data_IF_835750564220
#
_entry.id   IF_835750564220
#
_cell.length_a   1.000
_cell.length_b   1.000
_cell.length_c   1.000
_cell.angle_alpha   90.00
_cell.angle_beta   90.00
_cell.angle_gamma   90.00
#
_symmetry.space_group_name_H-M   'P 1'
#
loop_
_entity.id
_entity.type
_entity.pdbx_description
1 polymer ?
#
# COMPACT_ATOMS: atom_id res chain seq x y z
N UNK A 1 31.64 -11.22 23.73
CA UNK A 1 30.48 -11.27 22.45
C UNK A 1 31.49 -12.03 21.50
N UNK A 2 30.94 -13.11 20.83
CA UNK A 2 32.22 -13.21 19.82
C UNK A 2 31.48 -12.89 18.13
N UNK A 3 32.07 -11.95 17.70
CA UNK A 3 30.90 -12.12 16.61
C UNK A 3 30.87 -12.73 15.20
N UNK A 4 29.67 -13.18 15.63
CA UNK A 4 28.69 -14.25 14.63
C UNK A 4 28.41 -13.24 13.79
N UNK A 5 29.45 -14.06 12.22
CA UNK A 5 28.88 -13.60 10.94
C UNK A 5 27.62 -13.49 10.95
N UNK A 6 27.94 -12.22 9.76
CA UNK A 6 26.47 -11.88 9.47
C UNK A 6 25.23 -13.06 8.59
N UNK A 7 26.46 -13.78 8.21
CA UNK A 7 25.89 -15.09 7.50
C UNK A 7 25.22 -16.30 8.60
N UNK A 8 25.87 -16.44 9.61
CA UNK A 8 25.86 -17.52 10.26
C UNK A 8 24.61 -16.95 11.22
N UNK A 9 24.22 -15.66 11.76
CA UNK A 9 23.32 -14.62 12.66
C UNK A 9 22.32 -15.28 11.84
N UNK A 10 21.41 -14.69 10.09
CA UNK A 10 20.34 -14.96 9.80
C UNK A 10 19.79 -16.34 9.63
N UNK A 11 20.92 -17.39 9.48
CA UNK A 11 20.87 -19.04 9.32
C UNK A 11 20.45 -19.55 10.82
N UNK A 12 20.54 -18.77 11.82
CA UNK A 12 20.47 -19.40 13.04
C UNK A 12 19.18 -18.82 13.36
N UNK A 13 18.68 -17.48 13.14
CA UNK A 13 17.29 -16.74 13.39
C UNK A 13 16.29 -17.61 12.43
N UNK A 14 17.04 -17.91 11.19
CA UNK A 14 15.73 -18.92 10.25
C UNK A 14 15.39 -20.04 10.94
N UNK A 15 16.61 -20.93 11.33
CA UNK A 15 16.56 -22.06 11.74
C UNK A 15 15.23 -21.54 13.20
N UNK A 16 15.62 -21.15 14.01
CA UNK A 16 14.89 -20.75 15.21
C UNK A 16 13.43 -20.46 15.00
N UNK A 17 13.30 -19.25 14.22
CA UNK A 17 11.88 -19.23 13.92
C UNK A 17 11.35 -20.46 12.87
N UNK A 18 11.74 -21.26 12.45
CA UNK A 18 11.24 -22.17 11.58
C UNK A 18 10.62 -22.89 12.96
N UNK A 19 11.53 -23.42 13.87
CA UNK A 19 11.44 -24.13 14.97
C UNK A 19 10.06 -23.58 15.94
N UNK A 20 10.29 -22.29 16.06
CA UNK A 20 9.27 -21.27 17.15
C UNK A 20 7.83 -21.62 16.17
N UNK A 21 7.20 -21.98 15.28
CA UNK A 21 6.35 -22.38 14.48
C UNK A 21 5.61 -23.78 14.89
N UNK A 22 6.69 -24.57 14.94
CA UNK A 22 6.29 -26.07 14.93
C UNK A 22 5.97 -26.23 16.97
N UNK A 23 6.26 -25.15 17.47
CA UNK A 23 6.36 -24.94 19.10
C UNK A 23 5.04 -24.63 19.31
N UNK A 24 4.39 -23.55 18.48
CA UNK A 24 3.40 -22.81 18.45
C UNK A 24 2.18 -23.23 17.48
N UNK A 25 2.69 -24.61 17.64
CA UNK A 25 1.27 -24.94 16.41
C UNK A 25 1.08 -24.67 15.17
N UNK A 26 1.96 -24.05 14.71
CA UNK A 26 1.58 -22.65 13.37
C UNK A 26 2.03 -23.82 12.21
N UNK A 27 1.98 -23.90 11.09
CA UNK A 27 2.02 -24.43 9.64
C UNK A 27 3.72 -23.69 9.73
N UNK A 28 3.77 -22.22 9.71
CA UNK A 28 5.38 -21.83 9.39
C UNK A 28 5.00 -20.57 10.45
N UNK A 29 6.17 -19.78 10.67
CA UNK A 29 6.48 -18.52 10.72
C UNK A 29 6.52 -17.82 9.26
N UNK A 30 5.94 -17.10 9.60
CA UNK A 30 6.31 -15.74 8.45
C UNK A 30 6.90 -14.68 9.13
N UNK A 31 8.15 -14.00 8.36
CA UNK A 31 8.78 -12.50 8.49
C UNK A 31 8.35 -11.62 8.04
N UNK A 32 7.83 -10.49 7.81
CA UNK A 32 7.09 -9.50 7.74
C UNK A 32 7.81 -8.00 8.09
N UNK A 33 7.57 -7.14 7.30
CA UNK A 33 8.20 -5.79 7.09
C UNK A 33 8.03 -5.02 9.16
N UNK A 34 7.04 -4.56 9.24
CA UNK A 34 6.35 -4.30 10.35
C UNK A 34 5.31 -4.87 11.18
N UNK A 35 5.19 -4.28 12.37
CA UNK A 35 3.39 -4.49 13.15
C UNK A 35 2.33 -4.47 11.96
N UNK A 36 2.37 -3.45 11.05
CA UNK A 36 0.74 -3.13 10.48
C UNK A 36 1.12 -4.00 9.19
N UNK A 37 1.98 -4.55 8.90
CA UNK A 37 2.01 -5.77 7.66
C UNK A 37 1.79 -6.84 8.34
N UNK A 38 2.22 -7.42 9.57
CA UNK A 38 1.64 -8.52 10.15
C UNK A 38 0.31 -8.40 10.26
N UNK A 39 -0.58 -7.50 10.62
CA UNK A 39 -1.84 -7.35 10.78
C UNK A 39 -2.85 -7.59 9.31
N UNK A 40 -2.33 -7.17 8.36
CA UNK A 40 -2.41 -7.15 6.93
C UNK A 40 -2.55 -8.39 6.66
N UNK A 41 -1.14 -9.41 6.43
CA UNK A 41 -0.61 -10.32 6.03
C UNK A 41 -1.44 -11.76 7.16
N UNK A 42 -1.77 -11.53 8.16
CA UNK A 42 -2.57 -12.60 9.03
C UNK A 42 -3.96 -12.63 8.13
N UNK A 43 -4.71 -11.46 8.01
CA UNK A 43 -6.25 -11.43 7.17
C UNK A 43 -6.14 -11.87 6.03
N UNK A 44 -4.87 -11.73 4.80
CA UNK A 44 -4.94 -12.11 3.96
C UNK A 44 -4.80 -14.01 4.21
N UNK A 45 -4.08 -14.28 5.13
CA UNK A 45 -3.59 -15.75 4.96
C UNK A 45 -4.59 -16.51 5.51
N UNK A 46 -5.36 -15.64 6.64
CA UNK A 46 -6.58 -16.49 7.39
C UNK A 46 -7.80 -16.55 6.29
N UNK A 47 -8.02 -15.59 5.79
CA UNK A 47 -9.13 -15.75 4.40
C UNK A 47 -8.74 -16.29 3.58
N UNK A 48 -7.67 -16.74 2.98
CA UNK A 48 -7.24 -17.95 2.02
C UNK A 48 -7.28 -19.03 1.90
N UNK A 49 -6.68 -19.30 3.66
CA UNK A 49 -6.61 -20.73 4.21
C UNK A 49 -7.89 -21.14 4.95
N UNK A 50 -9.29 -20.46 4.62
CA UNK A 50 -10.43 -20.40 5.07
C UNK A 50 -10.35 -20.95 7.34
N UNK A 51 -9.22 -19.98 7.07
CA UNK A 51 -8.80 -20.22 9.19
C UNK A 51 -8.73 -21.36 9.60
N UNK A 52 -8.35 -22.52 8.49
CA UNK A 52 -7.83 -24.04 8.69
C UNK A 52 -6.66 -23.85 9.09
N UNK A 53 -5.51 -23.03 9.01
CA UNK A 53 -3.98 -22.77 9.51
C UNK A 53 -3.69 -21.73 10.12
N UNK A 54 -2.89 -21.46 10.91
CA UNK A 54 -2.32 -20.91 11.96
C UNK A 54 -0.74 -20.87 11.67
N UNK A 55 -0.56 -19.11 11.80
CA UNK A 55 0.69 -19.04 11.26
C UNK A 55 1.30 -18.38 12.38
N UNK A 56 2.78 -18.18 12.12
CA UNK A 56 2.93 -17.14 13.24
C UNK A 56 3.98 -15.80 12.76
N UNK A 57 3.56 -14.84 13.17
CA UNK A 57 3.88 -13.69 12.59
C UNK A 57 5.15 -13.20 13.48
N UNK A 58 6.13 -12.69 12.60
CA UNK A 58 7.58 -12.07 13.02
C UNK A 58 7.43 -10.67 12.38
N UNK A 59 7.68 -9.56 13.11
CA UNK A 59 7.22 -7.57 12.41
C UNK A 59 8.21 -7.57 13.16
N UNK A 60 9.42 -8.17 14.06
CA UNK A 60 11.31 -7.62 14.15
C UNK A 60 11.75 -8.40 14.56
N UNK A 61 13.02 -8.35 14.29
CA UNK A 61 14.29 -9.21 14.39
C UNK A 61 15.59 -8.77 14.70
N UNK A 62 16.22 -9.49 15.63
CA UNK A 62 17.87 -8.60 15.50
C UNK A 62 18.46 -8.69 14.54
N UNK A 63 19.44 -7.52 14.57
CA UNK A 63 20.43 -7.62 13.50
C UNK A 63 21.98 -8.28 14.43
N UNK A 64 22.75 -8.60 13.30
CA UNK A 64 23.86 -9.27 14.48
C UNK A 64 24.72 -8.09 15.31
N UNK A 65 23.76 -6.88 15.11
CA UNK A 65 24.84 -5.90 16.58
C UNK A 65 23.81 -6.31 18.20
N UNK A 66 22.94 -6.99 17.55
CA UNK A 66 22.15 -7.10 18.63
C UNK A 66 20.46 -5.78 18.70
N UNK A 67 20.24 -5.41 17.63
CA UNK A 67 19.44 -4.23 17.74
C UNK A 67 18.12 -4.65 16.64
N UNK A 68 16.89 -4.39 17.48
CA UNK A 68 15.41 -4.83 16.44
C UNK A 68 15.88 -3.83 15.38
N UNK A 69 15.26 -4.44 14.31
CA UNK A 69 15.39 -4.38 12.80
C UNK A 69 14.17 -4.55 11.94
N UNK A 70 13.49 -3.86 11.27
CA UNK A 70 12.66 -3.84 10.82
C UNK A 70 12.30 -3.72 9.26
N UNK A 71 11.56 -3.63 8.55
CA UNK A 71 11.42 -3.26 6.89
C UNK A 71 11.80 -4.19 5.96
N UNK A 72 11.27 -3.87 4.46
CA UNK A 72 12.16 -5.09 3.75
C UNK A 72 13.48 -5.15 3.85
N UNK A 73 14.42 -4.55 3.51
CA UNK A 73 15.89 -4.72 3.79
C UNK A 73 16.40 -5.69 4.48
N UNK A 74 15.80 -5.94 5.30
CA UNK A 74 16.03 -6.56 6.73
C UNK A 74 15.23 -8.00 6.17
N UNK A 75 14.55 -7.52 5.84
CA UNK A 75 13.77 -9.34 5.54
C UNK A 75 13.68 -9.99 4.88
N UNK A 76 14.78 -9.30 3.65
CA UNK A 76 15.34 -10.01 2.41
C UNK A 76 16.86 -10.34 2.99
N UNK A 77 17.71 -10.17 4.65
CA UNK A 77 18.52 -10.57 4.48
C UNK A 77 18.77 -12.46 4.59
N UNK A 78 17.17 -13.14 4.79
CA UNK A 78 16.73 -14.07 4.85
C UNK A 78 16.66 -14.90 3.93
N UNK A 79 16.74 -14.24 2.79
CA UNK A 79 16.78 -15.07 1.43
C UNK A 79 17.06 -16.12 1.33
N UNK A 80 18.52 -16.34 1.62
CA UNK A 80 18.82 -17.59 1.87
C UNK A 80 18.66 -19.16 2.32
N UNK A 81 17.81 -18.82 4.22
CA UNK A 81 17.18 -19.27 4.78
C UNK A 81 16.22 -19.99 4.79
N UNK A 82 15.34 -19.61 3.87
CA UNK A 82 13.62 -19.72 3.81
C UNK A 82 13.75 -21.10 3.34
N UNK A 83 12.25 -20.84 4.09
CA UNK A 83 12.19 -22.97 3.61
C UNK A 83 10.45 -22.36 4.05
N UNK A 84 9.90 -23.85 3.73
CA UNK A 84 8.31 -24.00 4.08
C UNK A 84 7.53 -23.97 4.90
N UNK A 85 8.94 -23.91 6.49
CA UNK A 85 8.01 -23.32 7.26
C UNK A 85 8.63 -22.20 8.28
N UNK A 86 9.94 -21.07 7.67
CA UNK A 86 9.82 -20.16 7.47
C UNK A 86 10.06 -19.31 6.78
N UNK A 87 9.08 -18.42 6.33
CA UNK A 87 9.05 -17.42 4.79
C UNK A 87 8.96 -15.90 5.57
N UNK A 88 9.24 -15.26 4.17
CA UNK A 88 8.49 -13.70 4.08
C UNK A 88 7.55 -13.15 3.18
N UNK A 89 6.95 -12.09 3.84
CA UNK A 89 6.20 -11.28 3.14
C UNK A 89 6.50 -9.71 2.88
N UNK A 90 6.34 -9.30 1.84
CA UNK A 90 7.65 -7.93 1.67
C UNK A 90 6.49 -7.01 0.69
N UNK A 91 6.49 -5.63 0.81
CA UNK A 91 5.93 -4.83 -0.20
C UNK A 91 6.67 -4.79 -1.21
N UNK A 92 5.96 -4.16 -2.23
CA UNK A 92 7.11 -4.82 -3.61
C UNK A 92 7.52 -3.52 -4.26
N UNK A 93 7.22 -2.77 -3.33
CA UNK A 93 8.46 -1.55 -3.38
C UNK A 93 8.89 -1.09 -4.84
N UNK A 94 7.76 -1.53 -5.84
CA UNK A 94 8.39 -1.71 -7.34
C UNK A 94 8.77 -2.87 -7.71
N UNK A 95 9.51 -3.87 -6.87
CA UNK A 95 9.94 -5.27 -7.24
C UNK A 95 8.92 -6.15 -8.53
N UNK A 96 8.05 -5.61 -8.48
CA UNK A 96 7.33 -6.58 -9.25
C UNK A 96 7.33 -6.37 -10.15
N UNK A 97 6.79 -4.49 -10.62
CA UNK A 97 7.03 -3.72 -11.75
C UNK A 97 8.40 -3.56 -12.45
N UNK A 98 9.74 -4.33 -11.68
CA UNK A 98 10.92 -4.32 -12.03
C UNK A 98 11.23 -5.74 -12.52
N UNK A 99 9.87 -6.61 -12.56
CA UNK A 99 10.21 -8.09 -12.45
C UNK A 99 11.57 -8.47 -11.77
N UNK A 100 11.99 -8.16 -10.37
CA UNK A 100 13.33 -8.96 -9.40
C UNK A 100 12.88 -10.68 -9.90
N UNK A 101 13.90 -10.74 -10.22
CA UNK A 101 13.97 -12.68 -9.74
C UNK A 101 13.83 -13.01 -9.05
N UNK A 102 13.22 -13.92 -8.73
CA UNK A 102 13.16 -15.25 -7.43
C UNK A 102 12.45 -14.45 -6.38
N UNK A 103 11.64 -13.56 -6.62
CA UNK A 103 10.71 -12.60 -5.99
C UNK A 103 8.92 -13.22 -6.00
N UNK A 104 9.07 -14.39 -5.28
CA UNK A 104 7.75 -14.98 -5.48
C UNK A 104 7.70 -16.70 -4.25
N UNK A 105 6.50 -17.11 -4.64
CA UNK A 105 6.22 -17.85 -3.81
C UNK A 105 6.83 -19.64 -3.51
N UNK A 106 7.84 -19.52 -4.56
CA UNK A 106 8.25 -20.89 -5.04
C UNK A 106 9.62 -20.78 -4.35
N UNK A 107 10.24 -19.10 -3.88
CA UNK A 107 11.05 -19.13 -3.40
C UNK A 107 11.16 -18.70 -2.20
N UNK A 108 9.63 -18.99 -1.21
CA UNK A 108 9.15 -18.67 0.27
C UNK A 108 8.57 -16.91 -0.02
N UNK A 109 9.18 -16.31 -0.71
CA UNK A 109 8.75 -15.09 -0.74
C UNK A 109 6.87 -14.61 -1.36
N UNK A 110 6.47 -13.89 -0.77
CA UNK A 110 5.19 -13.06 -0.92
C UNK A 110 5.24 -12.03 -0.91
N UNK A 111 4.48 -11.36 -1.95
CA UNK A 111 4.93 -9.85 -2.10
C UNK A 111 3.58 -8.99 -2.45
N UNK A 112 3.49 -7.95 -1.81
CA UNK A 112 1.74 -7.42 -2.50
C UNK A 112 2.22 -7.05 -3.98
N UNK A 113 1.29 -7.02 -4.50
CA UNK A 113 1.41 -6.67 -6.41
C UNK A 113 1.16 -5.20 -6.51
N UNK A 114 0.07 -4.15 -5.60
CA UNK A 114 0.84 -3.20 -5.68
C UNK A 114 1.92 -2.94 -5.18
N UNK A 115 1.84 -0.91 -4.46
CA UNK A 115 3.64 -0.87 -4.52
C UNK A 115 3.71 -1.22 -2.77
N UNK A 116 2.59 -1.41 -1.82
CA UNK A 116 2.36 -1.50 -0.64
C UNK A 116 0.93 -2.21 -0.34
N UNK A 117 1.19 -2.70 1.08
CA UNK A 117 -0.01 -3.03 1.50
C UNK A 117 -1.22 -1.73 1.62
N UNK A 118 -0.59 -0.58 2.18
CA UNK A 118 -1.52 0.20 2.60
C UNK A 118 -2.01 1.03 1.11
N UNK A 119 -1.88 0.92 -0.21
CA UNK A 119 -2.48 0.55 -1.76
C UNK A 119 -3.83 -0.33 -1.54
N UNK A 120 -3.63 -1.29 -0.80
CA UNK A 120 -4.65 -2.30 -0.88
C UNK A 120 -5.72 -2.00 -0.29
N UNK A 121 -5.62 -0.78 1.29
CA UNK A 121 -7.11 -0.13 2.27
C UNK A 121 -7.32 0.87 0.97
N UNK A 122 -6.80 1.54 -0.12
CA UNK A 122 -7.09 2.34 -0.79
C UNK A 122 -7.79 2.42 -2.19
N UNK A 123 -8.03 0.69 -2.39
CA UNK A 123 -8.86 0.66 -3.27
C UNK A 123 -10.23 0.88 -3.36
N UNK A 124 -10.70 1.88 -4.26
CA UNK A 124 -11.92 2.82 -4.66
C UNK A 124 -13.17 1.97 -4.16
N UNK A 125 -13.57 0.56 -4.29
CA UNK A 125 -14.73 0.37 -3.81
C UNK A 125 -14.88 0.30 -2.45
N UNK A 126 -16.40 0.97 -2.00
CA UNK A 126 -16.58 1.15 -0.95
C UNK A 126 -15.78 2.48 0.04
N UNK A 127 -14.90 2.83 -0.58
CA UNK A 127 -14.31 3.87 0.07
C UNK A 127 -15.52 4.65 0.34
N UNK A 128 -16.49 5.26 -0.51
CA UNK A 128 -17.70 5.85 0.24
C UNK A 128 -18.69 5.13 1.08
N UNK A 129 -18.68 3.83 1.69
CA UNK A 129 -18.97 3.51 2.32
C UNK A 129 -18.04 3.36 3.81
N UNK A 130 -16.65 3.38 3.68
CA UNK A 130 -16.45 3.52 5.21
C UNK A 130 -16.65 5.09 5.77
N UNK A 131 -17.18 6.37 4.70
CA UNK A 131 -17.21 7.43 5.72
C UNK A 131 -18.97 6.83 6.33
N UNK A 132 -19.70 6.09 5.40
CA UNK A 132 -20.95 5.95 6.14
C UNK A 132 -20.82 5.06 7.31
N UNK A 133 -19.47 4.25 7.56
CA UNK A 133 -19.61 3.56 8.52
C UNK A 133 -18.54 4.46 9.80
N UNK A 134 -17.85 5.52 9.59
CA UNK A 134 -17.70 6.32 10.34
C UNK A 134 -18.23 7.01 10.74
N UNK A 135 -19.34 7.63 10.29
CA UNK A 135 -19.96 8.64 10.75
C UNK A 135 -22.06 8.08 10.87
N UNK A 136 -22.49 6.98 10.54
CA UNK A 136 -23.47 6.75 10.25
C UNK A 136 -24.36 7.76 9.67
N UNK A 137 -24.18 8.13 8.69
CA UNK A 137 -24.30 9.12 7.85
C UNK A 137 -24.04 8.66 6.20
N UNK A 138 -25.14 9.00 5.21
CA UNK A 138 -24.85 8.68 4.08
C UNK A 138 -23.60 9.34 3.53
N UNK A 139 -22.87 9.29 3.17
CA UNK A 139 -22.03 10.20 2.10
C UNK A 139 -22.67 10.29 0.64
N UNK A 140 -22.73 11.52 0.37
CA UNK A 140 -23.38 12.38 -0.67
C UNK A 140 -22.69 13.55 -1.28
N UNK A 141 -21.72 13.88 -0.49
CA UNK A 141 -20.58 15.41 -0.78
C UNK A 141 -19.47 15.09 -1.43
N UNK A 142 -18.74 13.64 -1.79
CA UNK A 142 -17.83 13.09 -2.16
C UNK A 142 -18.20 11.82 -2.66
N UNK A 143 -16.89 12.05 -4.29
CA UNK A 143 -17.39 10.49 -4.85
C UNK A 143 -15.54 10.29 -5.03
N UNK A 144 -15.35 9.18 -4.35
CA UNK A 144 -13.95 8.37 -3.87
C UNK A 144 -13.43 7.99 -5.30
N UNK A 145 -14.45 7.62 -5.84
CA UNK A 145 -13.96 6.30 -7.20
C UNK A 145 -13.79 7.40 -8.49
N UNK A 146 -14.42 8.50 -8.02
CA UNK A 146 -14.15 9.45 -9.16
C UNK A 146 -12.77 10.19 -8.92
N UNK A 147 -12.90 10.74 -7.81
CA UNK A 147 -11.45 11.48 -7.17
C UNK A 147 -10.51 10.51 -7.59
N UNK A 148 -10.56 9.13 -6.93
CA UNK A 148 -9.05 8.39 -7.60
C UNK A 148 -8.66 8.30 -8.96
N UNK A 149 -9.99 7.70 -9.84
CA UNK A 149 -9.69 8.09 -11.05
C UNK A 149 -8.87 9.32 -11.92
N UNK A 150 -9.15 10.51 -11.19
CA UNK A 150 -9.02 11.55 -12.27
C UNK A 150 -7.71 11.74 -11.29
N UNK A 151 -7.07 11.40 -10.29
CA UNK A 151 -5.46 11.05 -9.47
C UNK A 151 -5.01 10.01 -10.19
N UNK A 152 -5.60 8.94 -10.85
CA UNK A 152 -4.69 7.96 -11.20
C UNK A 152 -4.33 8.27 -12.66
N UNK A 153 -5.49 8.84 -13.58
CA UNK A 153 -5.23 9.84 -14.88
C UNK A 153 -4.04 10.35 -14.79
N UNK A 154 -4.11 11.06 -13.87
CA UNK A 154 -3.02 12.77 -13.89
C UNK A 154 -1.78 12.24 -13.51
N UNK A 155 -1.63 11.13 -12.77
CA UNK A 155 -0.22 10.63 -12.42
C UNK A 155 0.42 9.41 -13.36
N UNK A 156 -0.06 8.99 -14.43
CA UNK A 156 0.05 8.00 -15.00
C UNK A 156 1.30 8.08 -15.66
N UNK A 157 1.41 9.08 -16.53
CA UNK A 157 2.31 9.62 -17.50
C UNK A 157 3.70 10.06 -16.75
N UNK A 158 3.28 10.45 -15.51
CA UNK A 158 4.56 10.45 -14.30
C UNK A 158 5.60 9.73 -14.09
N UNK A 159 4.54 8.88 -13.85
CA UNK A 159 4.35 7.16 -12.67
C UNK A 159 5.34 6.33 -14.52
N UNK A 160 5.16 6.29 -15.56
CA UNK A 160 5.84 6.08 -16.46
C UNK A 160 7.69 6.38 -17.04
N UNK A 161 7.49 7.61 -16.89
CA UNK A 161 8.45 8.37 -16.64
C UNK A 161 9.54 7.86 -15.51
N UNK A 162 8.83 8.31 -14.37
CA UNK A 162 9.91 7.53 -13.44
C UNK A 162 10.20 5.99 -13.58
N UNK A 163 9.27 5.06 -13.99
CA UNK A 163 10.02 3.59 -13.94
C UNK A 163 10.24 3.27 -15.10
N UNK A 164 10.58 4.42 -15.93
CA UNK A 164 11.40 4.67 -16.95
C UNK A 164 12.82 4.64 -16.53
N UNK A 165 12.98 5.65 -15.82
CA UNK A 165 13.99 6.02 -15.31
C UNK A 165 15.43 5.32 -14.11
N UNK A 166 14.05 4.48 -13.60
CA UNK A 166 14.35 3.32 -12.70
C UNK A 166 15.06 2.07 -13.15
N UNK A 167 14.25 1.94 -14.43
CA UNK A 167 14.88 0.82 -14.97
C UNK A 167 15.83 0.70 -15.94
N UNK A 168 16.67 2.36 -16.01
CA UNK A 168 17.69 2.41 -17.08
C UNK A 168 18.88 3.15 -16.16
N UNK A 169 18.49 2.80 -14.61
CA UNK A 169 19.24 3.44 -13.37
C UNK A 169 19.99 4.71 -13.85
N UNK A 170 18.98 5.76 -13.86
CA UNK A 170 19.15 7.33 -14.47
C UNK A 170 18.57 7.63 -12.94
N UNK A 171 19.18 8.79 -12.68
CA UNK A 171 19.30 9.78 -11.63
C UNK A 171 18.43 10.74 -11.97
N UNK A 172 18.27 11.15 -12.94
CA UNK A 172 17.68 12.66 -12.89
C UNK A 172 15.96 12.48 -12.42
N UNK A 173 15.08 11.85 -12.30
CA UNK A 173 14.42 11.05 -12.07
C UNK A 173 13.93 10.04 -10.81
N UNK A 174 14.57 10.56 -9.57
CA UNK A 174 14.98 9.21 -8.68
C UNK A 174 13.66 9.11 -7.69
N UNK A 175 13.84 8.07 -6.96
CA UNK A 175 12.52 7.87 -6.48
C UNK A 175 12.18 9.09 -5.21
N UNK A 176 13.48 9.69 -4.96
CA UNK A 176 12.95 10.82 -3.34
C UNK A 176 12.38 12.09 -4.37
N UNK A 177 12.46 11.91 -5.23
CA UNK A 177 12.14 13.39 -6.28
C UNK A 177 10.48 13.19 -6.79
N UNK A 178 10.17 11.81 -7.16
CA UNK A 178 8.90 11.24 -7.76
C UNK A 178 8.15 11.19 -6.17
N UNK A 179 8.60 10.72 -5.58
CA UNK A 179 7.91 11.17 -3.80
C UNK A 179 7.45 12.71 -3.89
N UNK A 180 8.43 13.73 -3.85
CA UNK A 180 8.33 14.81 -3.29
C UNK A 180 7.02 15.43 -4.53
N UNK A 181 7.04 15.01 -5.53
CA UNK A 181 5.89 15.37 -6.84
C UNK A 181 4.94 14.90 -6.04
N UNK A 182 4.69 13.79 -5.69
CA UNK A 182 2.65 12.86 -5.56
C UNK A 182 2.46 13.55 -4.13
N UNK A 183 3.53 14.41 -3.46
CA UNK A 183 3.30 14.55 -2.24
C UNK A 183 2.31 16.09 -2.63
N UNK A 184 1.32 16.15 -1.77
CA UNK A 184 0.40 17.62 -1.84
C UNK A 184 1.30 18.65 -1.32
N UNK A 185 1.74 20.09 -1.85
CA UNK A 185 2.77 20.50 -1.33
C UNK A 185 2.10 21.66 -0.64
N UNK A 186 1.43 22.04 -1.14
CA UNK A 186 0.28 23.33 -0.87
C UNK A 186 -0.82 22.80 0.31
N UNK A 187 -1.35 23.78 0.79
CA UNK A 187 -2.78 23.45 2.00
C UNK A 187 -3.61 23.90 0.39
N UNK A 188 -5.12 23.11 0.44
CA UNK A 188 -5.75 23.57 -0.52
C UNK A 188 -7.23 23.44 0.72
N UNK A 189 -7.88 24.74 1.18
CA UNK A 189 -8.91 24.85 2.13
C UNK A 189 -10.22 23.82 1.95
N UNK A 190 -10.12 22.88 2.78
CA UNK A 190 -10.60 22.01 2.97
C UNK A 190 -11.15 20.41 2.02
N UNK A 191 -9.52 20.52 1.19
CA UNK A 191 -9.34 19.75 0.50
C UNK A 191 -10.43 19.95 -0.96
N UNK A 192 -10.74 20.92 -1.53
CA UNK A 192 -11.87 21.19 -2.25
C UNK A 192 -12.96 20.05 -2.02
N UNK A 193 -13.59 19.38 -0.79
CA UNK A 193 -14.78 18.57 -0.92
C UNK A 193 -15.74 19.04 -2.04
N UNK A 194 -15.90 20.45 -1.51
CA UNK A 194 -17.45 20.42 -2.56
C UNK A 194 -17.36 20.49 -4.12
N UNK A 195 -16.51 20.13 -4.67
CA UNK A 195 -15.75 20.41 -6.07
C UNK A 195 -14.90 18.98 -6.04
N UNK A 196 -15.24 18.01 -5.64
CA UNK A 196 -14.88 16.46 -5.43
C UNK A 196 -13.21 16.29 -5.51
N UNK A 197 -12.67 17.55 -4.66
CA UNK A 197 -10.87 17.87 -4.81
C UNK A 197 -10.32 17.85 -6.11
N UNK A 198 -11.48 19.00 -6.82
CA UNK A 198 -10.45 19.13 -8.19
C UNK A 198 -9.53 20.02 -8.23
N UNK A 199 -9.28 21.01 -7.08
CA UNK A 199 -8.36 21.92 -6.79
C UNK A 199 -7.09 21.04 -6.59
N UNK A 200 -7.44 19.87 -6.01
CA UNK A 200 -6.01 19.13 -5.43
C UNK A 200 -5.26 18.30 -7.11
N UNK A 201 -6.30 17.87 -7.84
CA UNK A 201 -6.29 17.25 -9.44
C UNK A 201 -5.49 18.33 -9.84
N UNK A 202 -5.87 19.68 -10.01
CA UNK A 202 -5.48 20.49 -10.64
C UNK A 202 -4.03 20.89 -10.63
N UNK A 203 -3.92 21.05 -9.08
CA UNK A 203 -2.34 21.51 -8.46
C UNK A 203 -1.23 20.45 -8.91
N UNK A 204 -2.06 19.00 -8.75
CA UNK A 204 -0.85 17.66 -9.12
C UNK A 204 -0.45 17.69 -10.63
N UNK A 205 -1.63 17.64 -11.31
CA UNK A 205 -1.18 17.94 -13.03
C UNK A 205 -0.90 19.05 -13.58
N UNK A 206 -0.44 20.47 -12.93
CA UNK A 206 0.12 21.38 -13.20
C UNK A 206 1.76 20.80 -13.02
N UNK A 207 1.72 20.36 -11.94
CA UNK A 207 3.26 19.83 -11.35
C UNK A 207 4.00 18.91 -12.16
N UNK A 208 2.74 17.84 -12.26
CA UNK A 208 3.12 16.19 -13.19
C UNK A 208 3.35 16.83 -14.94
N UNK A 209 2.65 18.14 -15.02
CA UNK A 209 2.96 18.25 -16.67
C UNK A 209 4.15 18.82 -16.82
N UNK A 210 4.10 19.78 -16.32
CA UNK A 210 5.93 20.84 -15.85
C UNK A 210 7.20 19.68 -15.68
N UNK A 211 6.74 18.38 -15.38
CA UNK A 211 7.54 17.85 -14.77
C UNK A 211 7.81 16.91 -16.26
N UNK A 212 7.13 16.28 -16.73
CA UNK A 212 6.61 15.79 -18.05
C UNK A 212 7.57 16.65 -19.11
N UNK A 213 6.95 17.59 -19.54
CA UNK A 213 7.73 18.39 -20.48
C UNK A 213 9.16 18.79 -20.66
N UNK A 214 9.64 18.54 -19.22
CA UNK A 214 11.08 19.09 -18.84
C UNK A 214 12.05 17.83 -19.65
N UNK A 215 11.20 16.30 -18.91
CA UNK A 215 11.66 15.22 -19.21
C UNK A 215 11.75 15.28 -20.84
N UNK A 216 11.19 15.61 -21.94
CA UNK A 216 10.20 15.43 -22.76
C UNK A 216 11.82 15.71 -23.52
N UNK A 217 12.34 16.85 -23.20
CA UNK A 217 12.70 18.20 -23.75
C UNK A 217 14.27 17.66 -23.41
N UNK A 218 14.29 17.24 -22.31
CA UNK A 218 15.75 16.49 -21.97
C UNK A 218 16.26 15.17 -22.86
N UNK A 219 14.98 14.38 -23.15
CA UNK A 219 15.10 12.83 -23.63
C UNK A 219 14.26 12.87 -24.67
N UNK A 220 14.41 13.28 -25.69
CA UNK A 220 13.33 13.60 -27.05
C UNK A 220 13.22 12.89 -27.87
N UNK A 221 14.07 11.82 -27.50
CA UNK A 221 14.61 10.29 -28.39
C UNK A 221 13.83 9.11 -27.63
N UNK A 222 13.46 9.19 -26.42
CA UNK A 222 12.82 8.15 -25.43
C UNK A 222 11.61 7.64 -25.96
N UNK A 223 11.70 6.58 -26.29
CA UNK A 223 10.30 5.61 -26.34
C UNK A 223 9.32 5.37 -25.37
N UNK A 224 8.56 6.59 -24.85
CA UNK A 224 7.97 5.87 -23.70
C UNK A 224 6.44 5.20 -23.95
N UNK A 225 6.23 4.76 -25.37
CA UNK A 225 5.20 4.12 -25.71
C UNK A 225 5.42 2.95 -25.29
N UNK A 226 6.56 2.32 -25.78
CA UNK A 226 7.10 0.97 -25.37
C UNK A 226 7.10 0.35 -23.74
N UNK A 227 7.59 1.66 -23.52
CA UNK A 227 7.52 1.94 -21.53
C UNK A 227 6.23 1.39 -21.16
N UNK A 228 5.26 1.82 -21.62
CA UNK A 228 3.70 2.02 -21.33
C UNK A 228 3.17 0.64 -21.59
N UNK A 229 3.44 0.52 -23.08
CA UNK A 229 3.08 -1.04 -23.36
C UNK A 229 3.92 -2.14 -22.62
N UNK A 230 5.02 -1.89 -22.04
CA UNK A 230 5.82 -3.09 -21.36
C UNK A 230 4.82 -3.21 -19.59
N UNK A 231 4.86 -1.78 -19.48
CA UNK A 231 4.12 -1.87 -17.73
C UNK A 231 2.50 -1.93 -17.90
N UNK A 232 2.07 -2.16 -19.25
CA UNK A 232 0.54 -2.49 -19.35
C UNK A 232 0.64 -3.80 -19.00
N UNK A 233 1.55 -4.92 -19.96
CA UNK A 233 1.54 -6.33 -19.72
C UNK A 233 2.00 -6.59 -17.85
N UNK A 234 2.03 -6.20 -17.12
CA UNK A 234 2.48 -6.43 -15.75
C UNK A 234 0.87 -5.63 -15.37
N UNK A 235 0.31 -5.18 -15.64
CA UNK A 235 -1.10 -4.93 -14.87
C UNK A 235 -1.07 -3.41 -14.53
N UNK A 236 -0.32 -2.33 -14.92
CA UNK A 236 -0.25 -1.41 -14.43
C UNK A 236 -1.23 -0.25 -16.32
N UNK A 237 -1.65 0.09 -15.60
CA UNK A 237 -3.10 0.97 -16.84
C UNK A 237 -3.14 2.64 -15.97
N UNK A 238 -3.70 3.38 -17.15
CA UNK A 238 -4.21 4.92 -16.40
C UNK A 238 -4.85 4.85 -15.16
N UNK A 239 -5.73 3.69 -15.58
CA UNK A 239 -6.86 4.02 -14.35
C UNK A 239 -6.82 3.26 -12.95
N UNK A 240 -5.45 2.48 -12.92
CA UNK A 240 -4.87 2.13 -11.23
C UNK A 240 -3.49 2.26 -11.45
N UNK A 241 -2.80 3.51 -11.70
CA UNK A 241 -1.79 4.24 -11.82
C UNK A 241 -1.60 4.37 -10.44
N UNK A 242 -2.75 5.01 -9.77
CA UNK A 242 -2.68 4.95 -7.93
C UNK A 242 -2.35 3.70 -6.95
N UNK A 243 -2.38 2.48 -7.65
CA UNK A 243 -1.89 1.34 -6.98
C UNK A 243 -0.66 0.94 -6.61
N UNK A 244 0.28 1.58 -7.70
CA UNK A 244 1.36 1.76 -7.83
C UNK A 244 2.50 2.60 -7.50
N UNK A 245 2.11 3.56 -6.57
CA UNK A 245 2.97 4.66 -6.12
C UNK A 245 3.46 4.30 -4.70
N UNK A 246 3.91 5.00 -3.55
CA UNK A 246 4.16 5.22 -2.43
C UNK A 246 2.75 4.55 -1.56
N UNK A 247 2.33 3.77 -0.84
CA UNK A 247 1.30 3.51 -0.18
C UNK A 247 0.98 4.73 0.73
N UNK A 248 2.18 5.07 1.55
CA UNK A 248 1.87 5.93 2.58
C UNK A 248 1.53 7.22 2.34
N UNK A 249 1.79 8.22 0.93
CA UNK A 249 1.65 9.10 0.22
C UNK A 249 -0.11 9.18 0.02
N UNK A 250 -0.54 8.08 -0.62
CA UNK A 250 -1.92 7.56 -1.08
C UNK A 250 -2.51 7.67 -0.12
N UNK A 251 -2.32 6.98 0.83
CA UNK A 251 -2.97 6.25 2.21
C UNK A 251 -3.26 7.79 3.12
N UNK A 252 -2.39 8.29 3.32
CA UNK A 252 -2.33 9.59 3.83
C UNK A 252 -3.39 10.83 2.95
N UNK A 253 -3.30 10.85 2.03
CA UNK A 253 -3.98 11.81 1.18
C UNK A 253 -5.54 11.50 1.39
N UNK A 254 -5.79 10.05 1.10
CA UNK A 254 -7.23 9.42 1.35
C UNK A 254 -7.74 9.76 2.95
N UNK A 255 -7.02 9.24 3.89
CA UNK A 255 -7.20 9.80 4.97
C UNK A 255 -8.00 11.24 5.28
N UNK A 256 -6.80 12.20 4.31
CA UNK A 256 -7.07 13.47 5.08
C UNK A 256 -8.60 13.73 4.52
N UNK A 257 -8.75 14.08 3.25
CA UNK A 257 -9.87 13.76 2.44
C UNK A 257 -11.40 13.16 3.15
N UNK A 258 -11.14 11.45 3.38
CA UNK A 258 -12.03 10.93 4.45
C UNK A 258 -12.82 11.87 5.59
N UNK A 259 -11.36 12.05 6.85
CA UNK A 259 -12.12 12.67 7.75
C UNK A 259 -11.97 14.49 7.27
N UNK A 260 -11.64 15.01 6.61
CA UNK A 260 -12.84 16.27 5.87
C UNK A 260 -14.34 15.92 5.19
N UNK A 261 -14.12 14.88 4.70
CA UNK A 261 -15.94 14.54 4.05
C UNK A 261 -16.72 14.01 5.49
N UNK A 262 -16.31 13.34 6.63
CA UNK A 262 -16.98 13.00 7.58
C UNK A 262 -17.03 14.18 8.46
N UNK A 263 -15.92 15.17 8.77
CA UNK A 263 -16.50 16.43 9.56
C UNK A 263 -17.31 17.24 8.88
N UNK A 264 -17.29 17.45 7.47
CA UNK A 264 -18.08 18.54 7.06
C UNK A 264 -19.71 17.18 6.76
N UNK A 265 -20.26 16.43 6.75
CA UNK A 265 -21.17 15.56 6.88
C UNK A 265 -22.06 15.86 8.27
N UNK A 266 -20.92 15.77 9.67
CA UNK A 266 -21.43 16.07 10.95
C UNK A 266 -21.77 17.50 11.22
N UNK A 267 -20.86 18.36 9.92
CA UNK A 267 -21.46 19.67 10.35
C UNK A 267 -22.73 20.12 9.72
N UNK A 268 -23.04 19.27 8.40
CA UNK A 268 -24.42 19.53 7.75
C UNK A 268 -25.79 19.03 8.37
N UNK A 269 -25.30 17.80 9.43
CA UNK A 269 -26.37 17.17 10.15
C UNK A 269 -26.61 17.95 11.82
N UNK A 270 -25.40 18.28 12.18
CA UNK A 270 -25.32 19.19 13.54
C UNK A 270 -26.22 20.73 12.82
N UNK A 271 -26.05 21.04 11.95
CA UNK A 271 -26.71 22.25 11.64
C UNK A 271 -29.00 21.49 11.25
N UNK A 272 -29.16 20.64 11.57
CA UNK A 272 -30.52 20.06 11.80
C UNK A 272 -30.66 20.47 12.64
N UNK A 273 -30.09 19.82 13.83
CA UNK A 273 -29.89 19.54 14.89
C UNK A 273 -30.33 21.00 15.86
N UNK A 274 -31.37 20.95 17.09
CA UNK A 274 -31.12 21.91 17.73
C UNK A 274 -31.44 21.52 19.31
N UNK A 275 -30.93 20.37 19.65
CA UNK A 275 -30.69 19.75 20.84
C UNK A 275 -29.18 19.67 21.25
N UNK A 276 -28.72 19.87 22.38
CA UNK A 276 -27.70 19.50 22.84
C UNK A 276 -26.92 17.85 22.92
N UNK A 277 -28.24 17.22 23.73
CA UNK A 277 -28.23 15.60 23.54
C UNK A 277 -28.20 15.30 22.27
N UNK A 278 -29.19 15.69 21.63
CA UNK A 278 -29.13 14.99 19.33
C UNK A 278 -27.56 15.31 19.04
N UNK A 279 -27.17 16.06 19.55
CA UNK A 279 -25.60 16.57 18.88
C UNK A 279 -24.86 15.86 19.71
N UNK A 280 -24.82 15.74 21.19
CA UNK A 280 -23.89 14.81 21.62
C UNK A 280 -23.79 13.36 21.19
N UNK A 281 -25.03 12.40 21.29
CA UNK A 281 -25.54 11.47 20.32
C UNK A 281 -24.90 11.44 18.87
N UNK A 282 -24.85 12.36 18.16
CA UNK A 282 -24.07 12.26 16.67
C UNK A 282 -22.32 12.18 16.73
N UNK A 283 -22.12 12.79 17.70
CA UNK A 283 -20.53 12.47 17.80
C UNK A 283 -19.65 11.52 18.51
N UNK A 284 -20.82 10.87 20.03
CA UNK A 284 -20.54 9.79 20.46
C UNK A 284 -20.64 8.10 19.70
N UNK A 285 -21.47 8.69 19.15
CA UNK A 285 -21.14 7.41 17.69
C UNK A 285 -20.23 7.16 16.65
N UNK A 286 -19.34 8.12 16.60
CA UNK A 286 -18.58 8.37 15.20
C UNK A 286 -17.35 7.73 15.58
N UNK A 287 -16.94 6.73 14.79
CA UNK A 287 -15.03 6.22 14.71
C UNK A 287 -14.56 7.10 13.37
N UNK A 288 -12.78 6.88 14.01
CA UNK A 288 -12.06 7.78 13.19
C UNK A 288 -12.32 7.14 11.72
N UNK A 289 -12.22 7.34 10.63
CA UNK A 289 -11.96 7.29 9.26
C UNK A 289 -11.20 6.29 9.14
N UNK A 290 -9.37 6.66 9.04
CA UNK A 290 -8.48 6.27 9.87
C UNK A 290 -8.69 4.56 9.90
N UNK A 291 -9.59 4.29 11.15
CA UNK A 291 -9.69 3.56 11.83
C UNK A 291 -10.88 2.09 10.96
N UNK A 292 -12.16 3.01 10.40
CA UNK A 292 -12.52 2.15 9.53
C UNK A 292 -11.81 1.43 8.37
N UNK A 293 -11.15 2.48 8.07
CA UNK A 293 -10.55 2.17 6.72
C UNK A 293 -9.22 0.91 6.88
N UNK A 294 -8.63 0.84 7.84
CA UNK A 294 -7.68 -0.59 7.86
C UNK A 294 -8.57 -1.39 7.78
N UNK A 295 -10.16 -1.67 8.64
CA UNK A 295 -10.46 -2.67 8.69
C UNK A 295 -11.14 -2.96 7.13
N UNK A 296 -11.42 -2.42 6.12
CA UNK A 296 -11.70 -2.58 4.65
C UNK A 296 -10.97 -3.03 3.66
N UNK A 297 -10.50 -3.99 3.52
CA UNK A 297 -9.60 -5.31 2.33
C UNK A 297 -10.46 -5.95 1.81
N UNK A 298 -10.28 -5.23 0.58
CA UNK A 298 -11.31 -5.94 -0.66
C UNK A 298 -10.87 -6.89 -1.23
N UNK A 299 -10.94 -8.47 -1.12
CA UNK A 299 -10.69 -9.44 -1.12
C UNK A 299 -11.61 -10.04 -2.52
N UNK A 300 -10.39 -10.56 -3.18
CA UNK A 300 -11.14 -11.30 -4.63
C UNK A 300 -11.48 -9.63 -5.63
N UNK A 301 -11.25 -8.47 -5.33
CA UNK A 301 -11.69 -7.66 -6.43
C UNK A 301 -11.18 -7.07 -7.32
N UNK A 302 -9.90 -7.12 -7.03
CA UNK A 302 -8.90 -6.81 -8.68
C UNK A 302 -7.70 -7.65 -8.23
N UNK A 303 -7.01 -7.46 -9.72
CA UNK A 303 -5.99 -8.43 -9.93
C UNK A 303 -4.87 -8.77 -8.94
N UNK A 304 -4.19 -7.75 -8.35
CA UNK A 304 -3.46 -7.54 -7.15
C UNK A 304 -3.68 -8.80 -6.11
N UNK A 305 -4.89 -8.17 -5.33
CA UNK A 305 -5.23 -9.14 -4.61
C UNK A 305 -5.43 -10.64 -4.62
N UNK A 306 -6.09 -10.61 -6.04
CA UNK A 306 -6.70 -12.52 -6.42
C UNK A 306 -5.65 -12.67 -6.67
N UNK A 307 -4.04 -11.95 -7.07
CA UNK A 307 -2.83 -12.95 -7.16
C UNK A 307 -2.35 -13.37 -6.03
N UNK A 308 -1.98 -12.38 -4.85
CA UNK A 308 -1.82 -12.85 -3.82
C UNK A 308 -2.45 -14.18 -3.36
N UNK A 309 -3.93 -13.98 -3.11
CA UNK A 309 -4.78 -15.17 -2.76
C UNK A 309 -4.59 -16.71 -3.51
N UNK A 310 -4.20 -16.75 -5.12
CA UNK A 310 -3.68 -17.40 -5.46
C UNK A 310 -2.76 -18.18 -4.99
N UNK A 311 -1.53 -17.20 -4.97
CA UNK A 311 -0.57 -17.88 -4.78
C UNK A 311 -0.51 -18.40 -3.02
N UNK A 312 -1.36 -18.02 -2.20
CA UNK A 312 -1.33 -18.61 -1.18
C UNK A 312 -1.72 -19.41 -1.20
N UNK A 313 -3.12 -19.85 -1.75
CA UNK A 313 -3.79 -21.00 -2.05
C UNK A 313 -3.09 -21.67 -2.64
N UNK A 314 -2.47 -22.10 -3.65
CA UNK A 314 -1.48 -22.98 -4.35
C UNK A 314 -0.40 -23.21 -3.68
N UNK A 315 0.33 -22.34 -2.65
CA UNK A 315 1.43 -23.07 -2.05
C UNK A 315 0.98 -23.88 -0.98
N UNK A 316 -0.64 -23.61 -0.49
CA UNK A 316 -0.64 -24.75 1.06
C UNK A 316 -1.84 -25.44 0.74
N UNK A 317 -2.08 -25.96 -0.79
CA UNK A 317 -2.69 -27.08 -1.25
C UNK A 317 -1.82 -28.31 -1.11
#
# INVERSE_FOLDING_TARGET
MIPVSPANHYQYWAIHFAGEALQLHCVASIHVEDFDDASFWEVLFDHYTSNTKKFNFIYHSKTPAGKEATGVNHCLQYVPYLNKQFFICIDSDYRYLMQEPNINPSHFIFQTYTYSIENHYCYPKELNAICENATQLKNNIFDFDAFLLSYSHVLYETLIWHLYFLKHEKSLFSKTEFIRLISLQQSIDNYDINHNGQAIIEELNKRYQQKVQQLITLYPNTDIENTKAYYKNLGLHSDNAYLYVRGHNLYNLICVIGNAVDEQLLSLEKKKLNDTKAIQKLYDRTVCFKVALLNHIMFDEYPEIQKIGKEIREFFE
#
